data_IF_510318851372
#
_entry.id   IF_510318851372
#
_cell.length_a   1.000
_cell.length_b   1.000
_cell.length_c   1.000
_cell.angle_alpha   90.00
_cell.angle_beta   90.00
_cell.angle_gamma   90.00
#
_symmetry.space_group_name_H-M   'P 1'
#
loop_
_entity.id
_entity.type
_entity.pdbx_description
1 polymer ?
#
# COMPACT_ATOMS: atom_id res chain seq x y z
N UNK A 1 13.81 25.02 14.46
CA UNK A 1 12.51 24.12 14.07
C UNK A 1 11.59 24.16 15.42
N UNK A 2 10.45 24.01 15.30
CA UNK A 2 9.53 23.61 16.14
C UNK A 2 9.63 22.15 17.01
N UNK A 3 10.06 22.15 18.17
CA UNK A 3 9.73 20.57 18.45
C UNK A 3 8.58 20.05 18.37
N UNK A 4 8.82 18.48 17.63
CA UNK A 4 7.68 17.72 17.33
C UNK A 4 6.69 17.12 18.68
N UNK A 5 5.21 17.60 19.14
CA UNK A 5 4.82 17.00 19.65
C UNK A 5 4.47 15.65 19.77
N UNK A 6 5.12 14.80 20.16
CA UNK A 6 5.12 13.42 20.20
C UNK A 6 4.53 12.56 21.97
N UNK A 7 2.95 11.83 21.61
CA UNK A 7 2.80 11.24 22.65
C UNK A 7 2.96 9.80 22.10
N UNK A 8 3.92 8.87 22.99
CA UNK A 8 4.19 7.62 22.37
C UNK A 8 3.73 6.49 23.82
N UNK A 9 2.73 6.03 23.12
CA UNK A 9 1.84 4.90 24.00
C UNK A 9 2.35 3.06 23.79
N UNK A 10 3.29 3.47 23.12
CA UNK A 10 3.81 2.22 22.46
C UNK A 10 3.65 0.60 23.39
N UNK A 11 2.99 -0.15 23.36
CA UNK A 11 3.18 -1.44 24.63
C UNK A 11 2.30 -1.37 25.70
N UNK A 12 1.39 -0.46 26.20
CA UNK A 12 0.90 -0.01 26.89
C UNK A 12 -0.15 -1.32 27.97
N UNK A 13 -0.77 -2.35 27.20
CA UNK A 13 -1.71 -2.64 27.31
C UNK A 13 -3.19 -2.33 27.30
N UNK A 14 -3.32 -0.53 26.78
CA UNK A 14 -4.33 -0.20 26.78
C UNK A 14 -5.66 -0.64 27.27
N UNK A 15 -5.78 -1.63 26.02
CA UNK A 15 -7.46 -2.01 25.43
C UNK A 15 -8.20 -0.91 25.03
N UNK A 16 -8.28 -0.20 25.80
CA UNK A 16 -9.01 1.36 25.10
C UNK A 16 -8.23 2.61 25.71
N UNK A 17 -8.08 3.44 24.18
CA UNK A 17 -7.59 4.71 24.42
C UNK A 17 -8.18 5.71 25.93
N UNK A 18 -7.15 6.50 26.72
CA UNK A 18 -8.24 7.24 27.59
C UNK A 18 -8.23 8.81 26.84
N UNK A 19 -9.29 8.52 27.02
CA UNK A 19 -10.03 10.23 26.76
C UNK A 19 -9.56 11.63 26.65
N UNK A 20 -8.11 11.28 27.65
CA UNK A 20 -7.50 12.60 28.06
C UNK A 20 -6.53 12.80 26.74
N UNK A 21 -6.19 11.62 25.97
CA UNK A 21 -5.76 11.65 24.43
C UNK A 21 -6.17 12.60 23.67
N UNK A 22 -7.54 12.01 23.75
CA UNK A 22 -7.90 13.46 22.58
C UNK A 22 -8.07 14.85 22.95
N UNK A 23 -7.96 15.13 24.14
CA UNK A 23 -7.86 16.36 24.68
C UNK A 23 -6.37 17.18 23.98
N UNK A 24 -5.62 16.49 23.82
CA UNK A 24 -4.03 16.78 23.39
C UNK A 24 -3.74 17.31 21.92
N UNK A 25 -4.69 18.21 21.78
CA UNK A 25 -4.89 18.83 19.95
C UNK A 25 -3.76 19.57 19.18
N UNK A 26 -2.28 19.52 19.94
CA UNK A 26 -1.57 19.71 19.22
C UNK A 26 -0.24 18.91 19.26
N UNK A 27 -0.77 17.46 19.48
CA UNK A 27 0.10 16.21 18.96
C UNK A 27 0.52 16.48 17.50
N UNK A 28 1.84 16.42 17.11
CA UNK A 28 2.22 16.01 15.34
C UNK A 28 2.06 14.38 15.70
N UNK A 29 2.43 13.79 16.61
CA UNK A 29 2.74 12.44 16.22
C UNK A 29 2.20 11.54 17.47
N UNK A 30 1.12 10.53 17.03
CA UNK A 30 0.67 9.20 18.29
C UNK A 30 0.80 8.47 17.70
N UNK A 31 1.23 7.44 18.57
CA UNK A 31 2.03 6.07 18.41
C UNK A 31 1.14 5.20 19.76
N UNK A 32 -0.05 4.67 19.15
CA UNK A 32 -1.24 3.09 19.52
C UNK A 32 -0.73 2.22 19.69
N UNK A 33 0.11 1.96 18.96
CA UNK A 33 0.64 0.34 18.25
C UNK A 33 0.65 -0.46 19.53
N UNK A 34 0.39 -2.13 19.14
CA UNK A 34 0.68 -2.50 20.08
C UNK A 34 -0.29 -2.55 21.74
N UNK A 35 -1.57 -2.30 21.52
CA UNK A 35 -2.19 -1.94 22.82
C UNK A 35 -3.39 -2.38 22.92
N UNK A 36 -3.83 -3.85 22.22
CA UNK A 36 -5.01 -4.37 22.29
C UNK A 36 -6.55 -3.83 21.79
N UNK A 37 -6.15 -3.04 20.97
CA UNK A 37 -7.48 -1.90 20.89
C UNK A 37 -8.07 -2.83 20.00
N UNK A 38 -9.91 -2.71 20.29
CA UNK A 38 -10.46 -3.19 19.34
C UNK A 38 -11.41 -2.25 18.58
N UNK A 39 -11.38 -1.06 19.08
CA UNK A 39 -12.30 0.51 18.59
C UNK A 39 -11.28 1.57 18.68
N UNK A 40 -11.41 2.50 17.73
CA UNK A 40 -11.33 3.34 17.56
C UNK A 40 -12.31 4.90 17.64
N UNK A 41 -12.32 5.59 19.03
CA UNK A 41 -13.66 6.43 18.55
C UNK A 41 -13.37 7.75 17.77
N UNK A 42 -14.51 8.54 17.02
CA UNK A 42 -14.15 9.33 16.42
C UNK A 42 -13.67 10.54 17.21
N UNK A 43 -13.50 11.02 18.04
CA UNK A 43 -12.78 11.51 18.94
C UNK A 43 -11.16 11.70 18.14
N UNK A 44 -11.00 10.90 17.46
CA UNK A 44 -9.54 10.65 16.77
C UNK A 44 -9.62 12.00 15.95
N UNK A 45 -10.55 12.53 14.89
CA UNK A 45 -10.91 13.60 14.58
C UNK A 45 -10.74 14.72 14.88
N UNK A 46 -10.80 15.08 16.32
CA UNK A 46 -10.24 16.15 16.84
C UNK A 46 -8.32 16.20 17.03
N UNK A 47 -7.29 15.05 16.82
CA UNK A 47 -6.40 15.81 16.62
C UNK A 47 -5.65 16.33 15.06
N UNK A 48 -6.12 17.24 14.60
CA UNK A 48 -5.90 17.62 13.33
C UNK A 48 -4.40 18.15 13.11
N UNK A 49 -3.97 18.32 14.18
CA UNK A 49 -2.51 18.90 13.70
C UNK A 49 -0.95 17.38 13.75
N UNK A 50 -2.08 16.33 13.28
CA UNK A 50 -1.33 15.08 13.35
C UNK A 50 -0.61 14.98 11.97
N UNK A 51 0.43 14.29 12.04
CA UNK A 51 1.34 13.90 10.74
C UNK A 51 1.68 12.87 10.61
N UNK A 52 2.07 11.79 11.95
CA UNK A 52 2.06 10.55 12.24
C UNK A 52 0.94 10.04 13.23
N UNK A 53 -0.09 8.59 12.80
CA UNK A 53 -0.87 8.20 13.35
C UNK A 53 0.16 6.96 13.03
N UNK A 54 0.25 5.96 14.35
CA UNK A 54 0.28 4.14 14.45
C UNK A 54 -0.57 3.81 15.17
N UNK A 55 -1.84 2.87 14.64
CA UNK A 55 -2.64 2.25 15.10
C UNK A 55 -2.48 0.90 14.89
N UNK A 56 -0.90 -0.07 14.52
CA UNK A 56 -0.24 -1.28 13.91
C UNK A 56 -0.32 -2.33 15.09
N UNK A 57 -1.06 -3.45 14.72
CA UNK A 57 -0.92 -4.09 15.80
C UNK A 57 -1.84 -4.35 16.82
N UNK A 58 -3.17 -3.98 16.90
CA UNK A 58 -4.53 -3.98 17.46
C UNK A 58 -5.35 -5.32 17.18
N UNK A 59 -6.26 -4.69 17.37
CA UNK A 59 -7.08 -5.73 17.32
C UNK A 59 -8.64 -5.06 16.73
N UNK A 60 -8.08 -3.64 15.99
CA UNK A 60 -9.02 -2.49 15.07
C UNK A 60 -10.39 -3.82 14.17
N UNK A 61 -11.48 -3.66 14.59
CA UNK A 61 -12.17 -3.85 13.47
C UNK A 61 -12.97 -3.21 12.35
N UNK A 62 -12.81 -2.03 12.51
CA UNK A 62 -13.23 -0.56 11.84
C UNK A 62 -12.15 0.87 12.67
N UNK A 63 -11.93 1.56 11.44
CA UNK A 63 -11.51 2.72 11.68
C UNK A 63 -12.71 3.87 10.98
N UNK A 64 -12.90 4.78 12.21
CA UNK A 64 -13.72 6.11 12.03
C UNK A 64 -14.13 6.74 10.81
N UNK A 65 -14.93 7.48 10.49
CA UNK A 65 -14.70 7.97 9.03
C UNK A 65 -13.85 9.37 9.60
N UNK A 66 -14.63 10.28 10.60
CA UNK A 66 -13.65 11.15 11.41
C UNK A 66 -11.91 10.80 11.17
N UNK A 67 -11.10 9.59 10.69
CA UNK A 67 -10.12 9.88 10.93
C UNK A 67 -9.89 10.68 9.40
N UNK A 68 -10.65 10.64 8.56
CA UNK A 68 -10.20 11.84 7.25
C UNK A 68 -10.33 13.28 7.76
N UNK A 69 -10.45 13.38 8.66
CA UNK A 69 -10.54 14.94 9.30
C UNK A 69 -9.08 15.08 9.41
N UNK A 70 -8.02 14.26 9.58
CA UNK A 70 -6.75 14.37 10.04
C UNK A 70 -6.22 14.79 8.85
N UNK A 71 -6.44 16.15 7.87
CA UNK A 71 -5.84 16.38 6.75
C UNK A 71 -4.39 16.90 6.75
N UNK A 72 -4.19 17.44 8.03
CA UNK A 72 -2.31 17.86 7.69
C UNK A 72 -1.54 16.09 8.18
N UNK A 73 -2.48 15.45 7.89
CA UNK A 73 -1.53 13.66 8.08
C UNK A 73 -0.79 13.82 6.88
N UNK A 74 0.51 13.64 7.28
CA UNK A 74 1.72 13.96 5.97
C UNK A 74 2.46 12.67 6.02
N UNK A 75 2.76 12.25 6.99
CA UNK A 75 4.20 11.68 6.94
C UNK A 75 3.35 10.15 6.75
N UNK A 76 2.95 9.13 7.85
CA UNK A 76 2.49 8.16 8.37
C UNK A 76 1.42 7.72 8.51
N UNK A 77 0.84 6.62 7.86
CA UNK A 77 -0.63 5.89 8.90
C UNK A 77 -0.39 4.96 8.63
N UNK A 78 0.05 3.84 10.02
CA UNK A 78 0.08 2.74 10.08
C UNK A 78 -1.05 2.09 10.88
N UNK A 79 -1.90 1.09 9.88
CA UNK A 79 -3.17 0.46 10.51
C UNK A 79 -2.95 -1.19 10.17
N UNK A 80 -1.67 -1.60 10.16
CA UNK A 80 -0.96 -3.00 9.56
C UNK A 80 -1.34 -4.22 10.87
N UNK A 81 -1.71 -5.13 10.92
CA UNK A 81 -1.79 -6.39 11.34
C UNK A 81 -3.01 -5.75 12.42
N UNK A 82 -4.08 -5.91 12.08
CA UNK A 82 -5.44 -5.40 12.61
C UNK A 82 -6.31 -6.28 11.95
N UNK A 83 -7.87 -6.21 12.25
CA UNK A 83 -9.02 -6.95 11.84
C UNK A 83 -9.76 -6.48 10.89
N UNK A 84 -9.37 -5.03 9.97
CA UNK A 84 -10.07 -3.86 9.20
C UNK A 84 -10.66 -5.33 8.01
N UNK A 85 -11.94 -5.34 8.37
CA UNK A 85 -12.37 -6.06 6.84
C UNK A 85 -12.86 -4.73 5.64
N UNK A 86 -12.88 -3.34 5.76
CA UNK A 86 -12.84 -2.16 4.98
C UNK A 86 -12.59 -1.07 5.16
N UNK A 87 -11.66 0.13 4.69
CA UNK A 87 -11.33 0.67 4.94
C UNK A 87 -12.49 2.26 4.67
N UNK A 88 -12.70 3.32 5.41
CA UNK A 88 -13.71 4.28 5.60
C UNK A 88 -13.19 5.21 4.38
N UNK A 89 -14.54 5.48 3.68
CA UNK A 89 -14.47 6.59 1.95
C UNK A 89 -13.22 7.89 2.58
N UNK A 90 -13.58 8.24 4.15
CA UNK A 90 -13.18 9.70 4.23
C UNK A 90 -11.42 9.51 4.33
N UNK A 91 -11.15 8.38 4.13
CA UNK A 91 -9.51 7.98 4.04
C UNK A 91 -9.29 9.06 2.55
N UNK A 92 -9.77 9.23 1.68
CA UNK A 92 -9.30 9.77 0.23
C UNK A 92 -9.15 11.64 0.49
N UNK A 93 -9.67 11.38 1.80
CA UNK A 93 -9.01 13.35 2.27
C UNK A 93 -7.94 13.66 2.67
N UNK A 94 -7.33 12.65 2.85
CA UNK A 94 -5.68 12.35 3.37
C UNK A 94 -4.73 13.06 1.94
N UNK A 95 -5.29 13.96 1.58
CA UNK A 95 -4.45 13.87 0.25
C UNK A 95 -2.75 14.62 0.45
N UNK A 96 -2.28 14.62 1.60
CA UNK A 96 -0.80 15.20 1.84
C UNK A 96 -0.36 13.46 2.71
N UNK A 97 -0.51 12.48 2.67
CA UNK A 97 0.01 11.83 3.37
C UNK A 97 0.50 10.99 1.99
N UNK A 98 1.85 10.60 2.87
CA UNK A 98 3.09 9.82 2.23
C UNK A 98 3.00 8.43 2.00
N UNK A 99 2.68 7.74 3.10
CA UNK A 99 2.74 6.34 3.73
C UNK A 99 1.46 5.90 4.31
N UNK A 100 1.35 4.96 3.53
CA UNK A 100 0.04 4.31 4.39
C UNK A 100 0.48 2.54 4.58
N UNK A 101 -0.18 1.81 5.05
CA UNK A 101 0.19 0.96 5.64
C UNK A 101 -0.86 0.02 6.35
N UNK A 102 -1.77 -0.66 5.46
CA UNK A 102 -2.77 -1.43 5.64
C UNK A 102 -2.84 -3.38 5.23
N UNK A 103 -1.31 -3.33 5.40
CA UNK A 103 -0.97 -4.97 5.49
C UNK A 103 -1.71 -5.73 6.77
N UNK A 104 -1.53 -6.69 6.41
CA UNK A 104 -2.12 -7.65 7.57
C UNK A 104 -3.22 -7.85 7.90
N UNK A 105 -4.13 -7.55 6.88
CA UNK A 105 -5.36 -6.87 7.39
C UNK A 105 -6.56 -8.41 6.27
N UNK A 106 -7.81 -8.01 6.98
CA UNK A 106 -8.29 -9.07 5.70
C UNK A 106 -9.48 -8.51 4.83
N UNK A 107 -8.90 -7.40 4.19
CA UNK A 107 -9.66 -6.44 3.57
C UNK A 107 -9.46 -7.11 1.96
N UNK A 108 -10.94 -7.31 1.86
CA UNK A 108 -11.59 -7.82 0.12
C UNK A 108 -11.57 -6.51 -0.73
N UNK A 109 -11.51 -5.17 -0.38
CA UNK A 109 -11.64 -4.53 -1.62
C UNK A 109 -10.94 -3.58 -0.50
N UNK A 110 -10.61 -2.36 -1.55
CA UNK A 110 -10.39 -0.89 -1.05
C UNK A 110 -11.46 0.39 -1.74
N UNK A 111 -11.58 1.16 -1.52
CA UNK A 111 -12.95 2.62 -1.24
C UNK A 111 -12.10 2.85 -2.70
N UNK A 112 -13.02 3.59 -3.81
CA UNK A 112 -12.47 4.17 -4.69
C UNK A 112 -12.22 5.94 -3.95
N UNK A 113 -12.47 6.09 -3.53
CA UNK A 113 -11.47 7.29 -2.61
C UNK A 113 -10.39 7.31 -2.24
N UNK A 114 -9.80 6.20 -2.30
CA UNK A 114 -8.20 6.07 -2.34
C UNK A 114 -7.34 6.72 -3.19
N UNK A 115 -8.41 6.99 -4.20
CA UNK A 115 -7.58 7.93 -5.87
C UNK A 115 -7.27 9.13 -5.18
N UNK A 116 -8.08 9.77 -3.82
CA UNK A 116 -8.23 11.32 -3.37
C UNK A 116 -6.46 11.68 -2.75
N UNK A 117 -5.87 10.27 -2.19
CA UNK A 117 -4.17 10.61 -1.20
C UNK A 117 -3.06 10.79 -2.42
N UNK A 118 -3.80 11.70 -2.95
CA UNK A 118 -2.55 12.58 -4.04
C UNK A 118 -1.14 12.51 -3.75
N UNK A 119 -1.15 12.77 -2.78
CA UNK A 119 0.70 12.50 -1.62
C UNK A 119 1.04 11.37 -1.57
N UNK A 120 0.23 10.52 -1.79
CA UNK A 120 0.90 8.77 -1.20
C UNK A 120 1.99 8.37 -2.12
N UNK A 121 3.04 8.26 -1.57
CA UNK A 121 4.18 8.12 -2.04
C UNK A 121 4.99 6.31 -2.21
N UNK A 122 4.17 5.81 -0.77
CA UNK A 122 4.40 4.28 -0.65
C UNK A 122 3.00 3.63 0.09
N UNK A 123 2.46 3.05 -0.99
CA UNK A 123 1.43 2.10 -0.41
C UNK A 123 1.50 0.88 -0.12
N UNK A 124 1.77 0.22 1.30
CA UNK A 124 1.61 -1.36 1.93
C UNK A 124 -0.02 -1.92 1.90
N UNK A 125 -0.63 -2.72 1.15
CA UNK A 125 -1.34 -3.74 1.16
C UNK A 125 -1.56 -4.85 1.09
N UNK A 126 0.35 -5.73 1.88
CA UNK A 126 0.55 -7.11 1.68
C UNK A 126 -0.60 -7.54 2.55
N UNK A 127 -0.76 -9.16 2.38
CA UNK A 127 -1.13 -9.84 3.61
C UNK A 127 -2.52 -9.70 3.59
N UNK A 128 -3.45 -9.25 2.55
CA UNK A 128 -5.14 -9.06 2.45
C UNK A 128 -5.46 -10.01 1.59
N UNK A 129 -7.16 -10.27 1.64
CA UNK A 129 -7.95 -10.84 0.78
C UNK A 129 -7.91 -10.22 -0.55
N UNK A 130 -7.49 -8.84 -0.97
CA UNK A 130 -7.62 -8.33 -2.15
C UNK A 130 -8.09 -9.12 -3.77
N UNK A 131 -8.85 -9.11 -4.47
CA UNK A 131 -8.91 -9.74 -5.68
C UNK A 131 -8.51 -9.40 -6.76
N UNK A 132 -8.40 -7.66 -6.67
CA UNK A 132 -8.09 -6.35 -7.42
C UNK A 132 -8.12 -5.14 -6.97
N UNK A 133 -7.89 -4.20 -7.64
CA UNK A 133 -7.80 -2.69 -7.18
C UNK A 133 -8.74 -1.77 -7.61
N UNK A 134 -9.86 -0.66 -7.24
CA UNK A 134 -10.27 0.18 -8.17
C UNK A 134 -9.85 0.76 -8.85
N UNK A 135 -10.33 1.13 -9.83
CA UNK A 135 -9.86 1.96 -10.71
C UNK A 135 -9.28 3.33 -10.43
N UNK A 136 -9.60 3.83 -9.31
CA UNK A 136 -9.00 5.10 -8.64
C UNK A 136 -7.44 5.28 -8.14
N UNK A 137 -7.20 3.73 -8.33
CA UNK A 137 -5.88 3.66 -8.12
C UNK A 137 -4.76 4.47 -8.92
N UNK A 138 -4.96 4.42 -10.14
CA UNK A 138 -4.28 5.36 -11.33
C UNK A 138 -4.18 6.79 -10.66
N UNK A 139 -5.26 7.49 -10.03
CA UNK A 139 -4.83 8.87 -9.51
C UNK A 139 -3.86 9.12 -8.54
N UNK A 140 -3.29 7.76 -7.96
CA UNK A 140 -2.09 7.90 -6.96
C UNK A 140 -1.42 8.24 -8.10
N UNK A 141 -0.99 9.46 -8.41
CA UNK A 141 0.25 10.03 -9.42
C UNK A 141 1.59 10.64 -8.66
N UNK A 142 1.64 10.37 -7.13
CA UNK A 142 2.65 10.35 -6.54
C UNK A 142 3.10 9.04 -6.38
N UNK A 143 2.90 7.86 -6.52
CA UNK A 143 2.89 6.75 -6.08
C UNK A 143 4.14 6.18 -7.02
N UNK A 144 5.60 5.57 -5.50
CA UNK A 144 6.68 5.03 -6.54
C UNK A 144 6.62 3.82 -5.53
N UNK A 145 5.92 3.07 -4.98
CA UNK A 145 6.27 1.65 -4.70
C UNK A 145 4.46 1.78 -4.04
N UNK A 146 4.67 0.13 -4.44
CA UNK A 146 3.31 -0.76 -4.30
C UNK A 146 3.40 -2.14 -3.75
N UNK A 147 3.14 -1.97 -2.57
CA UNK A 147 2.99 -3.73 -2.01
C UNK A 147 1.92 -4.54 -1.57
N UNK A 148 1.88 -5.24 -3.01
CA UNK A 148 0.31 -5.98 -2.80
C UNK A 148 0.62 -7.57 -2.33
N UNK A 149 1.58 -8.03 -1.86
CA UNK A 149 2.24 -9.72 -2.16
C UNK A 149 1.51 -9.85 -0.44
N UNK A 150 0.99 -11.58 -1.26
CA UNK A 150 0.04 -12.27 -0.50
C UNK A 150 -1.47 -12.12 -0.10
N UNK A 151 -1.86 -11.53 -1.33
CA UNK A 151 -2.88 -10.97 -1.72
C UNK A 151 -3.58 -12.99 -3.11
N UNK A 152 -5.29 -12.08 -3.16
CA UNK A 152 -5.83 -13.15 -3.93
C UNK A 152 -5.70 -12.58 -5.30
N UNK A 153 -5.19 -11.59 -5.96
CA UNK A 153 -5.09 -10.90 -7.02
C UNK A 153 -5.22 -11.28 -8.68
N UNK A 154 -6.24 -11.45 -9.25
CA UNK A 154 -5.75 -11.91 -10.66
C UNK A 154 -5.63 -11.08 -11.46
N UNK A 155 -6.21 -9.81 -11.57
CA UNK A 155 -5.91 -8.91 -12.14
C UNK A 155 -5.44 -7.80 -11.91
N UNK A 156 -4.67 -6.32 -12.57
CA UNK A 156 -5.15 -5.06 -12.39
C UNK A 156 -5.40 -4.22 -12.93
N UNK A 157 -6.25 -3.13 -12.87
CA UNK A 157 -7.02 -2.38 -13.66
C UNK A 157 -6.44 -1.50 -14.21
N UNK A 158 -6.92 -1.42 -15.41
CA UNK A 158 -5.76 -0.39 -16.69
C UNK A 158 -5.48 1.06 -16.34
N UNK A 159 -6.38 1.37 -15.14
CA UNK A 159 -5.75 3.14 -14.80
C UNK A 159 -4.34 3.18 -14.17
N UNK A 160 -3.67 1.34 -13.15
CA UNK A 160 -2.56 1.44 -13.08
C UNK A 160 -1.92 1.98 -14.48
N UNK A 161 -1.97 1.83 -15.58
CA UNK A 161 -0.88 2.54 -16.43
C UNK A 161 -1.16 3.58 -15.98
N UNK A 162 -1.78 4.74 -15.63
CA UNK A 162 -1.66 6.34 -15.09
C UNK A 162 -0.68 6.68 -14.09
N UNK A 163 0.23 5.64 -12.96
CA UNK A 163 1.19 5.11 -12.05
C UNK A 163 2.64 5.79 -12.80
N UNK A 164 2.58 6.96 -13.00
CA UNK A 164 4.06 7.22 -13.95
C UNK A 164 5.28 7.20 -13.20
N UNK A 165 4.96 7.39 -11.94
CA UNK A 165 6.04 7.73 -10.34
C UNK A 165 6.44 6.59 -10.37
N UNK A 166 5.75 5.06 -10.49
CA UNK A 166 5.93 4.13 -9.87
C UNK A 166 7.40 3.61 -10.20
N UNK A 167 8.15 2.75 -9.82
CA UNK A 167 9.32 2.09 -9.55
C UNK A 167 9.39 0.81 -8.76
N UNK A 168 8.68 0.57 -7.71
CA UNK A 168 9.03 -1.04 -7.28
C UNK A 168 7.82 -1.79 -7.07
N UNK A 169 7.31 -2.41 -7.56
CA UNK A 169 5.79 -3.52 -7.86
C UNK A 169 5.92 -4.45 -7.50
N UNK A 170 5.58 -5.10 -5.97
CA UNK A 170 5.17 -6.34 -5.56
C UNK A 170 4.02 -6.92 -5.62
N UNK A 171 4.14 -7.91 -6.46
CA UNK A 171 2.63 -8.85 -6.36
C UNK A 171 3.42 -10.03 -6.27
N UNK A 172 3.88 -10.50 -5.76
CA UNK A 172 4.08 -11.61 -4.66
C UNK A 172 3.41 -12.79 -4.21
N UNK A 173 2.82 -14.27 -4.87
CA UNK A 173 1.91 -14.47 -3.50
C UNK A 173 0.87 -13.97 -3.63
N UNK A 174 0.10 -14.02 -5.34
CA UNK A 174 -0.87 -13.88 -5.65
C UNK A 174 -0.73 -14.65 -7.12
N UNK A 175 -2.74 -14.55 -7.63
CA UNK A 175 -3.32 -15.17 -8.35
C UNK A 175 -3.28 -14.81 -9.70
N UNK A 176 -2.44 -14.03 -10.75
CA UNK A 176 -1.92 -13.82 -11.85
C UNK A 176 -1.50 -14.73 -12.96
N UNK A 177 -2.07 -14.90 -14.12
CA UNK A 177 -2.05 -16.08 -14.72
C UNK A 177 -1.60 -15.30 -15.78
N UNK A 178 -1.03 -14.04 -15.90
CA UNK A 178 -0.28 -12.82 -17.31
C UNK A 178 0.07 -11.59 -16.63
N UNK A 179 0.87 -11.27 -16.59
CA UNK A 179 1.54 -10.00 -16.60
C UNK A 179 0.80 -8.49 -16.86
N UNK A 180 0.32 -7.90 -16.14
CA UNK A 180 -0.64 -7.12 -16.45
C UNK A 180 -0.23 -5.84 -17.54
N UNK A 181 -0.91 -5.63 -18.50
CA UNK A 181 -0.83 -5.08 -19.57
C UNK A 181 -0.80 -3.48 -18.76
N UNK A 182 -1.50 -3.07 -17.92
CA UNK A 182 -1.18 -1.50 -17.88
C UNK A 182 0.26 -1.72 -17.14
N UNK A 183 1.15 -2.13 -17.49
CA UNK A 183 2.57 -1.73 -16.73
C UNK A 183 2.96 -1.32 -17.66
N UNK A 184 2.89 -1.78 -18.98
CA UNK A 184 3.66 -1.32 -20.32
C UNK A 184 4.42 -0.53 -20.84
N UNK A 185 3.64 1.03 -20.32
CA UNK A 185 3.54 2.35 -20.58
C UNK A 185 4.70 2.96 -19.25
N UNK A 186 4.52 1.87 -18.38
CA UNK A 186 5.31 2.43 -16.82
C UNK A 186 6.69 2.99 -16.82
N UNK A 187 6.81 3.86 -17.28
CA UNK A 187 8.34 3.98 -18.15
C UNK A 187 9.53 4.17 -16.67
N UNK A 188 9.02 4.64 -15.74
CA UNK A 188 10.00 4.39 -14.38
C UNK A 188 10.16 3.40 -13.69
N UNK A 189 9.81 2.12 -13.66
CA UNK A 189 9.34 1.12 -13.08
C UNK A 189 10.77 0.04 -13.53
N UNK A 190 10.84 0.06 -12.29
CA UNK A 190 12.50 -0.57 -12.01
C UNK A 190 12.43 -1.82 -11.59
N UNK A 191 11.90 -2.30 -10.75
CA UNK A 191 11.84 -3.47 -10.02
C UNK A 191 10.20 -4.20 -10.10
N UNK A 192 9.87 -5.14 -10.67
CA UNK A 192 8.59 -5.94 -10.41
C UNK A 192 8.87 -7.16 -9.90
N UNK A 193 8.43 -7.55 -8.45
CA UNK A 193 8.67 -9.05 -7.96
C UNK A 193 6.87 -9.61 -8.64
N UNK A 194 6.80 -10.37 -8.86
CA UNK A 194 5.54 -11.61 -9.28
C UNK A 194 5.93 -12.94 -8.86
N UNK A 195 6.93 -13.41 -8.43
CA UNK A 195 7.06 -14.40 -7.50
C UNK A 195 5.54 -15.22 -7.25
N UNK A 196 5.73 -16.45 -7.37
CA UNK A 196 5.04 -17.13 -6.57
C UNK A 196 3.53 -17.18 -6.86
N UNK A 197 3.11 -17.12 -8.53
CA UNK A 197 2.10 -16.60 -9.55
C UNK A 197 1.94 -17.69 -10.13
N UNK A 198 0.91 -17.23 -10.97
CA UNK A 198 0.38 -19.13 -12.11
C UNK A 198 0.96 -18.46 -13.74
N UNK A 199 2.01 -17.55 -13.93
CA UNK A 199 2.02 -17.24 -14.63
C UNK A 199 3.01 -18.38 -16.08
N UNK A 200 2.76 -18.21 -16.78
CA UNK A 200 3.17 -19.33 -17.83
C UNK A 200 3.53 -18.67 -19.39
N UNK A 201 3.40 -17.36 -19.28
CA UNK A 201 3.68 -16.37 -20.63
C UNK A 201 4.13 -15.13 -20.11
N UNK A 202 5.10 -14.63 -20.83
CA UNK A 202 5.73 -12.93 -20.95
C UNK A 202 5.38 -12.52 -21.85
N UNK A 203 4.64 -11.15 -21.69
CA UNK A 203 4.82 -10.64 -23.24
C UNK A 203 6.39 -10.03 -23.73
N UNK A 204 6.20 -9.61 -24.49
CA UNK A 204 7.65 -8.52 -25.62
C UNK A 204 8.02 -7.44 -24.97
N UNK A 205 7.17 -6.84 -24.53
CA UNK A 205 6.91 -5.39 -24.28
C UNK A 205 7.64 -4.79 -22.90
N UNK A 206 7.80 -6.41 -22.25
CA UNK A 206 8.91 -6.46 -21.26
C UNK A 206 10.00 -5.80 -21.60
N UNK A 207 10.67 -6.16 -22.53
CA UNK A 207 11.80 -5.98 -23.18
C UNK A 207 12.36 -4.11 -23.41
N UNK A 208 11.01 -3.65 -24.03
CA UNK A 208 10.76 -1.95 -24.13
C UNK A 208 10.73 -1.63 -23.18
N UNK A 209 10.78 -1.83 -22.07
CA UNK A 209 10.21 -1.14 -20.65
C UNK A 209 11.94 -0.27 -20.26
N UNK A 210 12.10 0.71 -20.42
CA UNK A 210 13.49 1.46 -20.09
C UNK A 210 14.45 1.54 -18.82
N UNK A 211 13.74 1.27 -18.03
CA UNK A 211 13.98 1.13 -16.71
C UNK A 211 14.02 0.00 -16.20
N UNK A 212 13.28 -0.96 -16.70
CA UNK A 212 13.86 -2.05 -15.69
C UNK A 212 14.82 -2.79 -15.32
N UNK A 213 14.91 -3.02 -14.11
CA UNK A 213 16.35 -3.60 -13.73
C UNK A 213 16.23 -4.97 -13.11
N UNK A 214 14.99 -5.10 -12.41
CA UNK A 214 14.59 -6.42 -11.90
C UNK A 214 13.64 -7.01 -12.39
N UNK A 215 12.96 -8.35 -12.76
CA UNK A 215 11.88 -8.90 -12.85
C UNK A 215 12.35 -10.16 -12.15
N UNK A 216 11.48 -10.79 -11.00
CA UNK A 216 11.50 -11.59 -10.25
C UNK A 216 10.35 -12.66 -11.06
N UNK A 217 10.47 -13.91 -11.32
CA UNK A 217 9.66 -14.33 -11.97
C UNK A 217 9.41 -16.31 -11.11
N UNK A 218 10.55 -16.45 -10.02
CA UNK A 218 10.58 -17.50 -9.67
C UNK A 218 9.02 -17.80 -8.66
N UNK A 219 8.86 -19.92 -8.81
CA UNK A 219 7.58 -20.13 -8.52
C UNK A 219 6.82 -19.87 -9.18
N UNK A 220 6.68 -19.90 -10.79
CA UNK A 220 5.72 -19.15 -12.06
C UNK A 220 5.81 -20.81 -12.90
N UNK A 221 5.10 -20.74 -13.70
CA UNK A 221 5.19 -21.72 -14.59
C UNK A 221 5.07 -21.04 -16.13
N UNK A 222 6.66 -20.31 -16.10
CA UNK A 222 7.51 -19.79 -17.23
C UNK A 222 8.50 -20.40 -17.49
N UNK A 223 8.73 -20.71 -18.84
CA UNK A 223 9.76 -21.79 -19.09
C UNK A 223 11.31 -20.63 -19.21
N UNK A 224 12.10 -20.89 -18.78
CA UNK A 224 13.27 -20.24 -18.37
C UNK A 224 13.99 -20.27 -19.92
N UNK A 225 13.53 -21.14 -20.78
CA UNK A 225 14.38 -21.28 -21.89
C UNK A 225 14.36 -19.96 -22.72
N UNK A 226 12.96 -19.00 -22.55
CA UNK A 226 12.54 -18.20 -23.67
C UNK A 226 13.12 -17.01 -23.65
N UNK A 227 13.18 -17.07 -25.39
CA UNK A 227 14.70 -15.96 -25.46
C UNK A 227 14.47 -14.66 -25.23
N UNK A 228 12.90 -13.96 -24.75
CA UNK A 228 12.86 -12.89 -23.93
C UNK A 228 13.96 -12.38 -22.80
N UNK A 229 13.77 -13.88 -21.83
CA UNK A 229 14.76 -13.74 -20.49
C UNK A 229 15.83 -13.21 -20.92
N UNK A 230 16.82 -14.07 -21.74
CA UNK A 230 18.51 -13.56 -22.28
C UNK A 230 18.19 -12.54 -22.83
N UNK A 231 16.85 -12.02 -23.63
CA UNK A 231 16.78 -10.35 -23.93
C UNK A 231 16.86 -9.67 -22.68
N UNK A 232 16.09 -9.45 -22.25
CA UNK A 232 16.04 -8.85 -20.81
C UNK A 232 17.40 -8.36 -20.04
N UNK A 233 18.29 -9.89 -19.73
CA UNK A 233 19.24 -9.93 -19.59
C UNK A 233 20.57 -8.73 -20.02
N UNK A 234 20.27 -9.40 -21.16
CA UNK A 234 21.80 -8.20 -22.29
C UNK A 234 21.05 -6.85 -22.16
N UNK A 235 20.10 -6.33 -21.62
CA UNK A 235 19.72 -4.92 -21.64
C UNK A 235 20.08 -4.83 -20.06
N UNK A 236 20.67 -5.63 -19.54
CA UNK A 236 21.21 -5.03 -18.25
C UNK A 236 20.00 -5.47 -17.17
N UNK A 237 18.84 -6.22 -17.27
CA UNK A 237 18.09 -6.43 -16.35
C UNK A 237 17.95 -7.93 -15.64
N UNK A 238 18.63 -7.68 -13.95
CA UNK A 238 18.50 -9.08 -13.25
C UNK A 238 16.54 -10.02 -13.48
N UNK A 239 16.83 -11.15 -14.33
CA UNK A 239 16.14 -12.26 -14.17
C UNK A 239 16.45 -12.85 -13.30
N UNK A 240 15.21 -13.32 -12.27
CA UNK A 240 15.07 -14.82 -11.86
C UNK A 240 13.84 -15.62 -11.85
N UNK A 241 14.34 -16.68 -12.27
CA UNK A 241 13.24 -17.87 -13.02
C UNK A 241 13.47 -18.72 -11.93
#
# INVERSE_FOLDING_TARGET
>A
MAVRQTLNLWRQELGAVPESVWRQTELDVLILADNGLTALPPDIGQLHRLKTLDLGHNALTSVPEELGQLTELSDCLYLHDNQLSRLPDSLGNLTRLRYLNVGENPLTTLPETIGGMSGLSEFRAQHNRLTTLPDAIGQLRSLRELWLRGNVIERLPSSTANLHELRHLDLRENSLTEVPESLAGLSRLRQIDLRSNNLSRLPDWLALMPSLEKLDLRWNKVDPSLPLLSKLERLGCIVLT
#
